data_IF_096160429233
#
_entry.id   IF_096160429233
#
_cell.length_a   1.000
_cell.length_b   1.000
_cell.length_c   1.000
_cell.angle_alpha   90.00
_cell.angle_beta   90.00
_cell.angle_gamma   90.00
#
_symmetry.space_group_name_H-M   'P 1'
#
loop_
_entity.id
_entity.type
_entity.pdbx_description
1 polymer ?
#
# COMPACT_ATOMS: atom_id res chain seq x y z
N UNK A 1 -31.37 -0.52 -8.06
CA UNK A 1 -31.14 1.16 -8.18
C UNK A 1 -30.79 1.59 -6.87
N UNK A 2 -31.09 1.22 -5.57
CA UNK A 2 -30.89 1.47 -4.24
C UNK A 2 -29.61 1.52 -3.92
N UNK A 3 -29.09 0.40 -3.92
CA UNK A 3 -27.45 0.23 -3.43
C UNK A 3 -26.29 1.26 -4.39
N UNK A 4 -27.04 1.76 -5.60
CA UNK A 4 -26.04 2.27 -6.67
C UNK A 4 -26.52 4.45 -6.14
N UNK A 5 -27.16 4.75 -5.39
CA UNK A 5 -27.94 6.19 -4.73
C UNK A 5 -26.38 5.43 -3.01
N UNK A 6 -26.47 4.81 -2.42
CA UNK A 6 -25.74 4.58 -1.42
C UNK A 6 -23.75 4.65 -1.81
N UNK A 7 -23.75 4.20 -2.53
CA UNK A 7 -22.06 3.82 -3.29
C UNK A 7 -21.80 5.40 -4.08
N UNK A 8 -22.57 6.24 -4.50
CA UNK A 8 -22.44 7.30 -5.33
C UNK A 8 -22.75 8.23 -4.08
N UNK A 9 -23.70 8.45 -2.82
CA UNK A 9 -23.38 8.81 -1.10
C UNK A 9 -22.35 9.32 -0.65
N UNK A 10 -21.67 8.08 -0.61
CA UNK A 10 -20.65 7.81 0.05
C UNK A 10 -19.60 8.45 -0.53
N UNK A 11 -19.17 8.08 -2.27
CA UNK A 11 -18.51 8.76 -2.92
C UNK A 11 -18.45 10.24 -2.75
N UNK A 12 -19.56 11.02 -2.94
CA UNK A 12 -19.77 12.47 -2.50
C UNK A 12 -19.50 12.64 -1.08
N UNK A 13 -19.36 12.09 -0.42
CA UNK A 13 -19.19 12.44 1.04
C UNK A 13 -17.61 11.82 1.30
N UNK A 14 -17.13 11.52 0.76
CA UNK A 14 -15.42 11.64 0.41
C UNK A 14 -14.82 12.95 0.01
N UNK A 15 -15.79 13.06 -1.10
CA UNK A 15 -15.37 13.99 -1.74
C UNK A 15 -15.77 15.71 -1.29
N UNK A 16 -16.06 15.82 -0.27
CA UNK A 16 -16.70 16.97 0.43
C UNK A 16 -16.11 17.07 1.64
N UNK A 17 -14.62 16.42 1.89
CA UNK A 17 -13.56 16.63 2.90
C UNK A 17 -12.87 17.57 2.37
N UNK A 18 -12.74 18.56 2.36
CA UNK A 18 -11.63 19.62 1.88
C UNK A 18 -10.37 19.77 3.04
N UNK A 19 -9.73 18.72 2.30
CA UNK A 19 -8.16 18.31 3.35
C UNK A 19 -7.70 17.61 2.65
N UNK A 20 -6.63 17.44 3.79
CA UNK A 20 -5.34 16.66 3.26
C UNK A 20 -5.64 15.09 3.03
N UNK A 21 -7.18 14.50 2.48
CA UNK A 21 -6.93 13.42 2.15
C UNK A 21 -6.71 12.58 0.45
N UNK A 22 -6.16 11.84 0.42
CA UNK A 22 -5.62 11.06 -0.62
C UNK A 22 -6.20 9.91 -0.57
N UNK A 23 -6.60 9.53 -1.87
CA UNK A 23 -7.63 9.03 -2.80
C UNK A 23 -6.93 8.19 -3.93
N UNK A 24 -6.23 6.74 -4.06
CA UNK A 24 -5.77 6.20 -5.03
C UNK A 24 -6.92 4.58 -5.57
N UNK A 25 -6.91 4.97 -6.84
CA UNK A 25 -7.74 4.28 -7.47
C UNK A 25 -6.58 3.72 -9.12
N UNK A 26 -6.43 2.28 -8.66
CA UNK A 26 -5.60 1.78 -9.54
C UNK A 26 -5.72 0.29 -10.32
N UNK A 27 -5.60 -0.06 -11.39
CA UNK A 27 -6.35 -0.89 -12.17
C UNK A 27 -5.08 -1.71 -13.08
N UNK A 28 -4.60 -2.72 -12.87
CA UNK A 28 -3.07 -3.13 -12.76
C UNK A 28 -3.68 -4.89 -13.44
N UNK A 29 -3.56 -5.07 -15.27
CA UNK A 29 -3.47 -6.15 -16.14
C UNK A 29 -2.35 -6.71 -16.33
N UNK A 30 -2.38 -8.04 -15.69
CA UNK A 30 -1.16 -9.19 -16.40
C UNK A 30 -1.45 -9.85 -17.39
N UNK A 31 -1.00 -9.57 -18.46
CA UNK A 31 -1.50 -10.44 -19.57
C UNK A 31 -0.76 -11.49 -19.38
N UNK A 32 -1.73 -12.82 -19.72
CA UNK A 32 -2.05 -14.33 -20.31
C UNK A 32 0.26 -14.49 -19.68
N UNK A 33 0.16 -15.52 -18.60
CA UNK A 33 1.46 -16.00 -19.30
C UNK A 33 1.18 -17.92 -18.40
N UNK A 34 1.92 -18.35 -19.23
CA UNK A 34 2.13 -19.76 -19.23
C UNK A 34 3.06 -20.21 -17.95
N UNK A 35 2.35 -20.97 -17.11
CA UNK A 35 2.45 -21.76 -15.90
C UNK A 35 4.05 -23.01 -16.69
N UNK A 36 4.71 -23.04 -15.76
CA UNK A 36 5.43 -24.54 -16.50
C UNK A 36 6.36 -25.05 -15.21
N UNK A 37 6.77 -26.82 -14.93
CA UNK A 37 6.96 -27.13 -14.16
C UNK A 37 8.33 -27.03 -14.42
N UNK A 38 9.20 -28.03 -12.99
CA UNK A 38 10.83 -27.75 -13.41
C UNK A 38 11.33 -28.56 -14.54
N UNK A 39 10.38 -29.34 -15.13
CA UNK A 39 10.90 -29.92 -16.07
C UNK A 39 10.81 -29.22 -17.15
N UNK A 40 9.84 -28.31 -17.61
CA UNK A 40 9.85 -26.90 -18.95
C UNK A 40 8.11 -27.67 -19.76
N UNK A 41 7.68 -28.56 -18.67
CA UNK A 41 6.29 -28.70 -19.22
C UNK A 41 5.39 -27.75 -18.79
N UNK A 42 4.41 -27.49 -20.06
CA UNK A 42 2.85 -26.53 -19.77
C UNK A 42 1.86 -26.83 -18.77
N UNK A 43 2.15 -25.98 -17.43
CA UNK A 43 1.35 -26.44 -16.30
C UNK A 43 -0.48 -26.10 -17.12
N UNK A 44 -0.59 -24.97 -17.62
CA UNK A 44 -1.56 -24.40 -18.23
C UNK A 44 -1.51 -22.51 -18.10
N UNK A 45 -2.32 -22.02 -17.99
CA UNK A 45 -1.97 -20.05 -18.20
C UNK A 45 -2.49 -19.36 -17.42
N UNK A 46 -2.25 -18.19 -17.28
CA UNK A 46 -3.89 -17.43 -16.51
C UNK A 46 -3.13 -15.86 -16.98
N UNK A 47 -4.14 -15.10 -16.69
CA UNK A 47 -4.44 -13.54 -16.70
C UNK A 47 -4.79 -13.48 -14.95
N UNK A 48 -4.46 -11.73 -14.76
CA UNK A 48 -4.92 -11.38 -13.87
C UNK A 48 -4.90 -10.15 -13.84
N UNK A 49 -6.04 -9.45 -13.47
CA UNK A 49 -6.96 -8.34 -13.97
C UNK A 49 -7.18 -7.86 -12.30
N UNK A 50 -6.62 -6.86 -11.77
CA UNK A 50 -6.49 -6.07 -10.25
C UNK A 50 -7.26 -4.93 -10.14
N UNK A 51 -7.93 -4.28 -9.10
CA UNK A 51 -8.54 -3.06 -8.77
C UNK A 51 -8.09 -2.97 -7.32
N UNK A 52 -7.18 -1.76 -7.69
CA UNK A 52 -7.23 -1.17 -6.09
C UNK A 52 -7.79 -0.15 -5.42
N UNK A 53 -8.56 -0.03 -4.74
CA UNK A 53 -8.93 1.35 -4.08
C UNK A 53 -8.41 1.50 -3.06
N UNK A 54 -7.75 2.89 -2.51
CA UNK A 54 -7.14 2.80 -0.83
C UNK A 54 -7.64 4.91 -1.31
N UNK A 55 -7.96 4.96 0.06
CA UNK A 55 -8.25 6.06 0.81
C UNK A 55 -7.49 6.16 1.97
N UNK A 56 -6.80 7.33 2.33
CA UNK A 56 -5.72 8.08 3.33
C UNK A 56 -6.87 9.18 4.12
N UNK A 57 -7.26 8.97 5.55
CA UNK A 57 -7.44 10.46 6.10
C UNK A 57 -6.80 10.82 7.21
N UNK A 58 -6.03 11.78 7.06
CA UNK A 58 -5.50 12.37 7.91
C UNK A 58 -6.46 12.95 9.06
N UNK A 59 -6.89 12.54 10.60
CA UNK A 59 -8.29 13.12 11.32
C UNK A 59 -7.45 14.01 12.37
N UNK A 60 -6.02 13.94 12.49
CA UNK A 60 -5.27 14.90 13.83
C UNK A 60 -4.20 15.22 13.13
N UNK A 61 -4.10 16.66 13.10
CA UNK A 61 -2.67 17.51 13.02
C UNK A 61 -2.41 18.54 14.08
N UNK A 62 -1.27 18.32 14.61
CA UNK A 62 -1.03 19.15 15.68
C UNK A 62 0.61 19.59 15.59
N UNK A 63 1.06 20.15 16.57
CA UNK A 63 2.50 20.72 16.22
C UNK A 63 2.76 20.42 17.49
N UNK A 64 4.55 20.51 17.96
CA UNK A 64 5.19 20.11 19.03
C UNK A 64 5.12 21.68 19.51
N UNK A 65 6.01 21.88 20.75
CA UNK A 65 6.39 22.84 20.66
C UNK A 65 7.73 23.54 20.07
N UNK A 66 8.20 22.98 19.09
CA UNK A 66 9.31 23.23 18.38
C UNK A 66 8.70 23.28 16.72
N UNK A 67 7.12 23.38 16.72
CA UNK A 67 6.75 23.34 15.69
C UNK A 67 6.96 21.94 14.50
N UNK A 68 7.19 21.20 14.89
CA UNK A 68 7.14 19.91 14.09
C UNK A 68 5.43 18.94 14.37
N UNK A 69 5.28 18.23 13.13
CA UNK A 69 4.17 18.05 13.02
C UNK A 69 3.76 16.18 13.73
N UNK A 70 2.78 16.49 14.08
CA UNK A 70 1.90 15.34 15.31
C UNK A 70 1.10 14.93 14.30
N UNK A 71 1.01 13.39 13.89
CA UNK A 71 -0.26 13.37 12.63
C UNK A 71 -0.33 11.89 13.68
N UNK A 72 -2.48 11.86 13.09
CA UNK A 72 -2.84 10.96 13.05
C UNK A 72 -3.20 10.16 11.88
N UNK A 73 -3.75 9.15 11.37
CA UNK A 73 -4.18 9.46 10.16
C UNK A 73 -4.97 7.53 9.99
N UNK A 74 -6.12 7.59 9.16
CA UNK A 74 -6.72 6.51 9.04
C UNK A 74 -6.75 5.98 7.87
N UNK A 75 -6.41 4.82 7.18
CA UNK A 75 -6.38 4.18 5.69
C UNK A 75 -7.32 3.11 5.65
N UNK A 76 -8.02 3.64 4.63
CA UNK A 76 -9.11 2.40 4.21
C UNK A 76 -8.35 1.71 2.82
N UNK A 77 -8.27 0.05 2.44
CA UNK A 77 -7.95 -0.22 1.04
C UNK A 77 -8.67 -1.59 0.84
N UNK A 78 -8.86 -1.51 -0.72
CA UNK A 78 -9.61 -2.38 -1.09
C UNK A 78 -8.70 -3.27 -2.13
N UNK A 79 -8.72 -4.46 -2.26
CA UNK A 79 -8.26 -4.77 -3.73
C UNK A 79 -9.33 -6.08 -3.94
N UNK A 80 -9.39 -6.05 -5.57
CA UNK A 80 -10.49 -7.24 -5.92
C UNK A 80 -9.60 -7.38 -7.17
N UNK A 81 -9.05 -8.88 -7.18
CA UNK A 81 -8.15 -9.55 -8.41
C UNK A 81 -8.83 -10.85 -8.59
N UNK A 82 -9.21 -11.00 -10.19
CA UNK A 82 -9.48 -12.16 -11.02
C UNK A 82 -8.25 -12.81 -11.66
N UNK A 83 -8.33 -13.99 -11.42
CA UNK A 83 -7.67 -14.74 -11.82
C UNK A 83 -8.03 -15.45 -13.18
N UNK A 84 -7.94 -15.69 -14.32
CA UNK A 84 -8.47 -16.41 -15.41
C UNK A 84 -7.16 -17.65 -15.61
N UNK A 85 -7.71 -18.62 -14.99
CA UNK A 85 -7.17 -19.76 -15.09
C UNK A 85 -7.74 -20.51 -16.30
N UNK A 86 -6.73 -20.99 -17.15
CA UNK A 86 -6.73 -21.92 -18.46
C UNK A 86 -6.27 -23.13 -18.25
N UNK A 87 -6.67 -23.85 -18.37
CA UNK A 87 -6.10 -25.50 -18.35
C UNK A 87 -5.26 -25.84 -17.65
N UNK A 88 -5.32 -25.56 -16.19
CA UNK A 88 -4.55 -25.67 -14.53
C UNK A 88 -4.83 -27.46 -14.75
N UNK A 89 -4.03 -28.34 -14.29
CA UNK A 89 -4.28 -29.86 -14.29
C UNK A 89 -4.76 -29.48 -12.65
N UNK A 90 -4.73 -28.80 -11.83
CA UNK A 90 -5.38 -28.17 -10.29
C UNK A 90 -5.66 -27.38 -10.24
N UNK A 91 -7.01 -27.34 -9.97
CA UNK A 91 -7.74 -25.97 -8.96
C UNK A 91 -6.90 -25.56 -7.83
N UNK A 92 -5.59 -24.91 -8.02
CA UNK A 92 -5.22 -24.65 -6.84
C UNK A 92 -5.41 -23.08 -6.56
N UNK A 93 -5.63 -22.37 -7.34
CA UNK A 93 -5.66 -21.05 -6.66
C UNK A 93 -7.57 -20.15 -6.93
N UNK A 94 -7.62 -19.70 -6.21
CA UNK A 94 -9.15 -19.32 -6.21
C UNK A 94 -9.37 -18.08 -7.80
N UNK A 95 -10.43 -18.48 -8.91
CA UNK A 95 -10.73 -17.50 -9.30
C UNK A 95 -10.55 -16.09 -9.10
N UNK A 96 -10.44 -15.77 -7.87
CA UNK A 96 -11.28 -14.44 -7.28
C UNK A 96 -10.54 -13.95 -5.52
N UNK A 97 -10.29 -13.37 -5.76
CA UNK A 97 -8.94 -12.82 -4.40
C UNK A 97 -9.57 -11.74 -4.05
N UNK A 98 -10.47 -11.18 -2.57
CA UNK A 98 -10.77 -9.33 -2.15
C UNK A 98 -9.78 -9.87 -0.82
N UNK A 99 -9.20 -8.72 -0.62
CA UNK A 99 -8.23 -8.02 0.18
C UNK A 99 -9.01 -6.53 0.18
N UNK A 100 -9.49 -6.51 1.98
CA UNK A 100 -9.67 -5.30 2.41
C UNK A 100 -9.23 -5.25 3.99
N UNK A 101 -8.12 -4.04 3.99
CA UNK A 101 -7.85 -3.74 5.30
C UNK A 101 -8.10 -2.15 5.63
N UNK A 102 -7.88 -2.06 6.85
CA UNK A 102 -8.29 -0.81 7.62
C UNK A 102 -7.02 -0.40 8.51
N UNK A 103 -6.01 0.59 8.53
CA UNK A 103 -5.00 1.03 9.31
C UNK A 103 -5.64 2.30 9.86
N UNK A 104 -4.53 2.59 10.95
CA UNK A 104 -4.38 3.47 11.88
C UNK A 104 -2.82 3.83 12.00
N UNK A 105 -2.52 5.06 11.78
CA UNK A 105 -0.94 5.57 11.45
C UNK A 105 -0.63 6.55 12.50
N UNK A 106 0.39 6.88 13.25
CA UNK A 106 0.30 7.60 13.86
C UNK A 106 2.01 8.32 13.64
N UNK A 107 2.71 9.85 13.61
CA UNK A 107 3.50 9.62 13.17
C UNK A 107 4.15 10.80 14.35
N UNK A 108 5.20 10.79 14.90
CA UNK A 108 5.45 11.96 16.38
C UNK A 108 7.33 11.70 16.35
N UNK A 109 7.48 13.11 16.35
CA UNK A 109 8.62 13.41 16.30
C UNK A 109 9.02 13.45 17.77
N UNK A 110 10.21 12.51 18.36
CA UNK A 110 10.99 12.25 18.87
C UNK A 110 12.51 13.42 19.34
N UNK A 111 12.57 13.90 18.38
CA UNK A 111 13.64 14.73 18.29
C UNK A 111 13.57 15.70 17.13
N UNK A 112 14.77 16.76 17.04
CA UNK A 112 14.48 17.61 15.73
C UNK A 112 15.22 16.55 14.84
N UNK A 113 15.76 15.29 15.02
CA UNK A 113 16.28 14.78 13.95
C UNK A 113 15.51 13.33 13.70
N UNK A 114 14.90 12.82 14.90
CA UNK A 114 14.24 11.61 14.93
C UNK A 114 12.47 11.46 14.97
N UNK A 115 11.94 10.95 14.62
CA UNK A 115 10.50 10.73 14.56
C UNK A 115 10.56 9.05 14.41
N UNK A 116 9.29 9.23 15.13
CA UNK A 116 8.45 7.58 14.99
C UNK A 116 7.41 7.63 14.32
N UNK A 117 7.13 6.43 13.85
CA UNK A 117 6.38 6.21 12.44
C UNK A 117 5.79 4.81 13.45
N UNK A 118 4.38 4.61 14.33
CA UNK A 118 3.92 3.52 14.60
C UNK A 118 2.19 3.29 13.63
N UNK A 119 1.83 1.99 13.43
CA UNK A 119 1.28 1.67 12.60
C UNK A 119 0.25 0.18 12.97
N UNK A 120 -0.95 0.43 13.33
CA UNK A 120 -1.88 -1.03 13.58
C UNK A 120 -3.28 -0.77 12.56
N UNK A 121 -2.65 -2.03 12.17
CA UNK A 121 -4.26 -2.34 11.04
C UNK A 121 -4.96 -3.71 11.14
N UNK A 122 -6.11 -4.12 10.59
CA UNK A 122 -6.29 -5.01 11.05
C UNK A 122 -7.01 -5.25 9.28
N UNK A 123 -7.32 -6.78 8.53
CA UNK A 123 -7.31 -6.39 7.28
C UNK A 123 -8.02 -8.37 6.94
N UNK A 124 -8.85 -8.29 5.97
CA UNK A 124 -9.51 -9.59 5.52
C UNK A 124 -8.76 -9.82 4.36
N UNK A 125 -8.31 -10.98 4.26
CA UNK A 125 -7.68 -11.78 2.95
C UNK A 125 -8.27 -13.14 2.63
N UNK A 126 -8.82 -13.11 1.51
CA UNK A 126 -10.12 -14.39 1.08
C UNK A 126 -10.26 -14.12 -0.37
N UNK A 127 -10.96 -15.70 -0.72
CA UNK A 127 -11.65 -15.46 -1.48
C UNK A 127 -13.01 -14.96 -1.29
N UNK A 128 -13.61 -14.26 -1.86
CA UNK A 128 -15.37 -14.09 -1.60
C UNK A 128 -16.19 -14.68 -0.84
N UNK A 129 -16.27 -15.81 -1.20
CA UNK A 129 -17.06 -17.14 -0.96
C UNK A 129 -16.39 -17.96 0.20
N UNK A 130 -15.21 -17.40 0.72
CA UNK A 130 -14.57 -18.58 2.01
C UNK A 130 -14.12 -17.07 2.70
N UNK A 131 -14.71 -16.08 3.49
CA UNK A 131 -14.73 -15.26 4.56
C UNK A 131 -15.15 -15.27 5.25
N UNK A 132 -14.04 -15.98 6.42
CA UNK A 132 -14.18 -16.50 7.95
C UNK A 132 -14.04 -15.32 8.62
N UNK A 133 -14.19 -15.23 10.05
CA UNK A 133 -13.81 -14.71 11.13
C UNK A 133 -11.76 -15.05 11.11
N UNK A 134 -11.68 -16.41 10.87
CA UNK A 134 -9.90 -16.82 10.32
C UNK A 134 -9.64 -15.93 9.40
N UNK A 135 -10.46 -15.26 8.39
CA UNK A 135 -9.81 -14.41 7.10
C UNK A 135 -9.48 -13.26 7.96
N UNK A 136 -9.51 -12.58 8.98
CA UNK A 136 -9.32 -11.43 9.57
C UNK A 136 -7.97 -11.55 9.97
N UNK A 137 -6.69 -10.68 9.45
CA UNK A 137 -5.74 -10.49 9.70
C UNK A 137 -5.35 -9.44 10.51
N UNK A 138 -4.29 -8.92 11.24
CA UNK A 138 -4.12 -8.21 12.46
C UNK A 138 -2.43 -7.83 11.65
N UNK A 139 -1.82 -6.64 12.27
CA UNK A 139 -0.62 -6.10 11.21
C UNK A 139 -0.52 -5.01 12.46
N UNK A 140 1.06 -4.67 12.38
CA UNK A 140 1.33 -3.01 13.29
C UNK A 140 2.85 -3.48 13.36
N UNK A 141 3.63 -2.09 13.35
CA UNK A 141 4.47 -1.79 13.91
C UNK A 141 5.12 -0.41 14.07
N UNK A 142 6.23 -0.49 14.48
CA UNK A 142 7.12 1.00 15.04
C UNK A 142 8.08 1.12 14.15
N UNK A 143 8.87 2.23 13.24
CA UNK A 143 9.73 2.67 12.93
C UNK A 143 10.58 3.46 13.47
N UNK A 144 11.85 3.62 13.69
CA UNK A 144 12.33 4.84 14.21
C UNK A 144 12.96 5.26 12.66
N UNK A 145 12.68 5.93 12.38
CA UNK A 145 13.11 7.50 11.23
C UNK A 145 14.06 8.49 11.62
N UNK A 146 15.67 8.54 10.95
CA UNK A 146 16.50 9.44 11.46
C UNK A 146 16.28 10.80 10.26
N UNK A 147 16.16 11.46 10.58
CA UNK A 147 16.14 12.45 9.13
C UNK A 147 18.00 12.86 8.86
N UNK A 148 18.85 12.04 7.86
CA UNK A 148 20.22 12.34 7.71
C UNK A 148 20.31 13.55 6.90
N UNK A 149 19.48 13.96 6.00
CA UNK A 149 19.76 15.00 5.24
C UNK A 149 18.69 15.49 5.29
N UNK A 150 18.46 16.56 4.30
CA UNK A 150 17.17 17.59 3.98
C UNK A 150 16.19 16.58 3.27
N UNK A 151 17.13 15.68 2.35
CA UNK A 151 16.31 15.10 1.11
C UNK A 151 16.42 13.68 1.34
N UNK A 152 16.74 13.02 2.70
CA UNK A 152 17.28 11.59 3.07
C UNK A 152 16.55 11.51 4.17
N UNK A 153 15.53 10.12 4.45
CA UNK A 153 15.62 9.91 5.94
C UNK A 153 15.57 8.63 5.66
N UNK A 154 16.18 8.09 6.62
CA UNK A 154 16.51 6.89 7.02
C UNK A 154 16.03 5.97 7.85
N UNK A 155 15.35 4.60 8.77
CA UNK A 155 14.25 4.03 9.26
C UNK A 155 15.31 2.77 9.31
N UNK A 156 14.54 2.38 10.49
CA UNK A 156 14.78 1.08 11.15
C UNK A 156 13.38 0.42 12.13
N UNK A 157 12.85 -0.83 12.18
CA UNK A 157 11.87 -0.97 13.15
C UNK A 157 11.52 -2.09 13.04
N UNK A 158 10.46 -2.68 13.95
CA UNK A 158 9.59 -3.96 13.81
C UNK A 158 8.08 -3.62 13.81
N UNK A 159 7.56 -4.85 12.94
CA UNK A 159 6.33 -4.80 12.74
C UNK A 159 6.01 -6.46 12.68
N UNK A 160 4.72 -6.67 13.42
CA UNK A 160 3.67 -8.05 13.49
C UNK A 160 2.83 -7.95 12.28
N UNK A 161 2.84 -9.04 11.70
CA UNK A 161 2.01 -9.78 10.52
C UNK A 161 1.62 -10.99 10.92
N UNK A 162 0.59 -11.13 10.60
CA UNK A 162 -0.49 -12.19 10.96
C UNK A 162 -0.66 -13.29 9.43
N UNK A 163 0.33 -13.05 8.46
CA UNK A 163 0.51 -13.55 7.33
C UNK A 163 0.13 -15.09 7.58
N UNK A 164 -0.58 -15.85 6.40
CA UNK A 164 -0.89 -17.53 6.74
C UNK A 164 -1.53 -17.47 8.25
N UNK A 165 -1.80 -16.86 9.10
CA UNK A 165 -2.53 -17.76 10.03
C UNK A 165 -1.62 -17.34 11.51
N UNK A 166 0.14 -17.21 11.39
CA UNK A 166 0.52 -16.96 12.16
C UNK A 166 1.19 -15.92 12.06
N UNK A 167 1.16 -15.63 13.64
CA UNK A 167 1.99 -13.71 13.91
C UNK A 167 3.72 -14.07 13.63
N UNK A 168 4.16 -13.25 13.04
CA UNK A 168 5.35 -13.50 12.03
C UNK A 168 5.89 -12.07 12.39
N UNK A 169 7.04 -11.91 13.52
CA UNK A 169 7.47 -10.83 13.86
C UNK A 169 8.44 -10.50 12.40
N UNK A 170 8.62 -9.41 11.56
CA UNK A 170 9.37 -8.89 10.85
C UNK A 170 10.39 -7.54 11.34
N UNK A 171 11.68 -7.74 10.69
CA UNK A 171 12.34 -6.28 10.56
C UNK A 171 11.62 -5.39 9.14
N UNK A 172 11.57 -4.20 9.80
CA UNK A 172 10.72 -3.17 8.98
C UNK A 172 12.24 -2.34 8.89
N UNK A 173 12.26 -2.06 7.60
CA UNK A 173 13.47 -0.54 6.91
C UNK A 173 12.56 0.54 6.22
N UNK A 174 12.82 1.58 6.64
CA UNK A 174 12.52 3.02 5.62
C UNK A 174 13.67 3.59 5.26
N UNK A 175 13.12 3.84 3.70
CA UNK A 175 13.86 4.73 3.32
C UNK A 175 13.57 5.86 2.25
N UNK A 176 13.40 7.09 2.35
CA UNK A 176 12.81 8.40 1.48
C UNK A 176 13.99 8.89 1.24
N UNK A 177 14.41 8.92 0.07
CA UNK A 177 15.65 9.69 -0.86
C UNK A 177 15.38 10.52 -1.69
N UNK A 178 14.51 11.98 -1.58
CA UNK A 178 14.32 12.84 -2.69
C UNK A 178 15.65 13.40 -3.35
N UNK A 179 16.17 12.89 -4.77
CA UNK A 179 16.48 14.00 -5.20
C UNK A 179 15.73 15.29 -5.89
N UNK A 180 16.17 16.18 -5.70
CA UNK A 180 15.26 17.41 -6.35
C UNK A 180 15.63 18.76 -7.37
N UNK A 181 15.37 18.86 -8.47
CA UNK A 181 15.95 19.66 -9.46
C UNK A 181 15.52 19.28 -10.50
N UNK A 182 15.84 19.52 -11.80
CA UNK A 182 15.46 19.24 -13.13
C UNK A 182 15.19 17.52 -13.19
N UNK A 183 15.97 16.76 -12.19
CA UNK A 183 15.75 15.44 -12.04
C UNK A 183 15.18 15.53 -10.67
N UNK A 184 14.17 14.50 -10.74
CA UNK A 184 14.12 13.80 -9.40
C UNK A 184 13.87 12.23 -9.00
N UNK A 185 14.49 11.80 -8.32
CA UNK A 185 14.97 10.30 -8.05
C UNK A 185 14.36 10.01 -6.40
N UNK A 186 13.37 9.30 -6.42
CA UNK A 186 12.62 9.15 -5.25
C UNK A 186 12.77 7.43 -5.35
N UNK A 187 13.47 7.04 -4.03
CA UNK A 187 13.61 5.82 -3.46
C UNK A 187 12.36 5.70 -2.27
N UNK A 188 11.24 4.76 -2.41
CA UNK A 188 10.87 4.71 -0.71
C UNK A 188 10.53 3.51 -0.68
N UNK A 189 10.69 2.48 0.94
CA UNK A 189 11.03 1.92 1.29
C UNK A 189 9.59 1.19 2.50
N UNK A 190 9.04 1.93 2.74
CA UNK A 190 8.42 2.24 3.90
C UNK A 190 6.57 1.33 3.89
N UNK A 191 6.35 1.06 2.49
CA UNK A 191 4.71 -0.08 2.30
C UNK A 191 5.45 -0.41 1.29
N UNK A 192 6.71 -1.15 0.96
CA UNK A 192 6.45 -1.59 -0.19
C UNK A 192 8.02 -1.32 -1.11
N UNK A 193 9.01 -1.69 -2.09
CA UNK A 193 9.51 -1.06 -2.62
C UNK A 193 8.91 -0.17 -3.55
N UNK A 194 9.83 1.19 -3.99
CA UNK A 194 8.86 1.86 -5.22
C UNK A 194 10.58 2.40 -5.50
N UNK A 195 10.93 2.60 -6.88
CA UNK A 195 11.86 3.17 -6.96
C UNK A 195 11.03 3.90 -8.07
N UNK A 196 11.33 5.41 -8.23
CA UNK A 196 10.99 6.17 -9.32
C UNK A 196 11.88 7.35 -8.98
N UNK A 197 11.52 7.87 -11.40
CA UNK A 197 12.46 8.70 -11.49
C UNK A 197 11.45 9.87 -12.31
N UNK A 198 11.92 10.96 -11.88
CA UNK A 198 11.04 12.52 -12.63
C UNK A 198 12.04 13.25 -12.98
N UNK A 199 11.34 13.84 -14.37
CA UNK A 199 12.11 14.80 -15.29
C UNK A 199 10.97 16.17 -15.40
N UNK A 200 11.47 16.94 -14.73
CA UNK A 200 10.69 18.45 -14.84
C UNK A 200 10.71 18.48 -16.30
N UNK A 201 9.85 18.66 -17.66
CA UNK A 201 9.76 19.64 -19.01
C UNK A 201 9.40 21.09 -18.49
N UNK A 202 10.15 21.81 -18.03
CA UNK A 202 9.30 23.41 -17.06
C UNK A 202 8.60 23.36 -16.36
N UNK A 203 8.14 24.18 -16.16
CA UNK A 203 6.86 24.63 -15.18
C UNK A 203 5.72 24.45 -15.00
N UNK A 204 5.40 23.28 -16.31
CA UNK A 204 4.03 22.91 -16.46
C UNK A 204 4.01 21.53 -16.86
N UNK A 205 5.50 20.63 -16.82
CA UNK A 205 5.14 19.19 -17.10
C UNK A 205 6.35 18.38 -16.48
N UNK A 206 5.52 17.38 -15.87
CA UNK A 206 6.29 16.28 -15.26
C UNK A 206 6.63 15.18 -15.54
N UNK A 207 7.52 14.47 -16.06
CA UNK A 207 7.15 13.31 -16.53
C UNK A 207 8.26 12.26 -15.47
N UNK A 208 6.92 10.79 -15.20
CA UNK A 208 7.47 10.29 -14.01
C UNK A 208 7.52 8.65 -14.14
N UNK A 209 9.14 8.26 -14.45
CA UNK A 209 9.15 7.09 -14.66
C UNK A 209 8.78 5.86 -13.52
N UNK A 210 8.14 5.58 -13.23
CA UNK A 210 8.53 4.13 -12.07
C UNK A 210 8.89 3.02 -12.22
N UNK A 211 10.44 2.79 -11.79
CA UNK A 211 11.04 1.58 -12.42
C UNK A 211 10.42 0.47 -11.62
N UNK A 212 10.19 0.15 -10.21
CA UNK A 212 10.01 -0.91 -9.62
C UNK A 212 8.43 -0.74 -8.42
N UNK A 213 7.57 -0.99 -8.36
CA UNK A 213 6.78 -0.50 -7.73
C UNK A 213 6.44 -1.90 -7.14
N UNK A 214 6.90 -2.37 -5.61
CA UNK A 214 6.71 -3.96 -5.24
C UNK A 214 5.74 -3.83 -4.13
N UNK A 215 4.32 -3.48 -4.61
CA UNK A 215 2.90 -3.23 -2.81
C UNK A 215 3.86 -4.86 -1.53
N UNK A 216 4.07 -4.13 -0.60
CA UNK A 216 4.03 -5.01 0.22
C UNK A 216 3.15 -5.97 0.23
N UNK A 217 2.83 -7.40 0.62
CA UNK A 217 1.74 -8.18 0.65
C UNK A 217 1.65 -7.76 2.48
N UNK A 218 0.37 -7.17 2.82
CA UNK A 218 -0.16 -6.86 4.16
C UNK A 218 -1.68 -7.47 3.94
#
# INVERSE_FOLDING_TARGET
>A
MRRFSYLLFLLLLVAAIDGFAQGVIKTEYMPASSFRDEAGNKLGSGDLLKFTGAYTLPFSLKQNASGQPIMWSASVRGTYAILNNRHMALDIHPDEVLSGSLNLTHVRPLSKKWYMIASLGAGIYSAPDAITWQSVLVNGGVIFVYKCRKNLDIGVGAGLTNSFGVPIAMPMFFLNWQLSGNYEVNVNLSSGVEVSGAVRLGDRFKLRLVAMEMDGIS
#
